data_IF_257714049041
#
_entry.id   IF_257714049041
#
_cell.length_a   1.000
_cell.length_b   1.000
_cell.length_c   1.000
_cell.angle_alpha   90.00
_cell.angle_beta   90.00
_cell.angle_gamma   90.00
#
_symmetry.space_group_name_H-M   'P 1'
#
loop_
_entity.id
_entity.type
_entity.pdbx_description
1 polymer ?
#
# COMPACT_ATOMS: atom_id res chain seq x y z
N UNK A 1 -47.43 -45.14 -40.53
CA UNK A 1 -46.52 -45.04 -40.63
C UNK A 1 -45.97 -44.07 -40.35
N UNK A 2 -44.78 -43.92 -39.17
CA UNK A 2 -44.18 -42.64 -39.27
C UNK A 2 -42.61 -42.92 -39.59
N UNK A 3 -42.49 -42.22 -40.57
CA UNK A 3 -41.17 -42.01 -41.05
C UNK A 3 -40.12 -41.47 -40.04
N UNK A 4 -38.07 -42.42 -40.09
CA UNK A 4 -37.76 -41.88 -39.26
C UNK A 4 -36.91 -40.50 -39.85
N UNK A 5 -36.44 -39.81 -38.57
CA UNK A 5 -36.00 -38.53 -39.32
C UNK A 5 -34.32 -38.22 -39.17
N UNK A 6 -34.08 -38.29 -40.04
CA UNK A 6 -32.55 -38.54 -40.31
C UNK A 6 -32.25 -37.24 -39.77
N UNK A 7 -31.42 -37.46 -38.56
CA UNK A 7 -30.43 -36.67 -38.19
C UNK A 7 -29.64 -36.17 -38.64
N UNK A 8 -29.06 -35.54 -39.87
CA UNK A 8 -27.83 -34.74 -39.59
C UNK A 8 -27.33 -34.40 -38.83
N UNK A 9 -26.42 -35.26 -38.19
CA UNK A 9 -25.43 -34.94 -37.70
C UNK A 9 -24.07 -33.42 -38.54
N UNK A 10 -24.67 -32.04 -38.19
CA UNK A 10 -23.74 -31.10 -38.57
C UNK A 10 -22.38 -31.33 -38.20
N UNK A 11 -21.42 -31.48 -39.05
CA UNK A 11 -19.99 -31.69 -38.80
C UNK A 11 -19.46 -30.02 -38.42
N UNK A 12 -19.11 -30.17 -37.18
CA UNK A 12 -18.29 -28.61 -36.84
C UNK A 12 -17.11 -28.43 -36.84
N UNK A 13 -16.83 -27.79 -38.26
CA UNK A 13 -15.21 -27.84 -38.50
C UNK A 13 -14.72 -27.05 -37.41
N UNK A 14 -13.71 -28.06 -37.03
CA UNK A 14 -12.51 -27.07 -35.93
C UNK A 14 -11.57 -26.17 -36.31
N UNK A 15 -11.23 -25.78 -37.45
CA UNK A 15 -10.80 -24.85 -38.46
C UNK A 15 -11.36 -24.90 -39.87
N UNK A 16 -10.86 -23.62 -40.10
CA UNK A 16 -11.06 -23.44 -41.82
C UNK A 16 -9.97 -24.58 -42.58
N UNK A 17 -9.15 -24.89 -42.33
CA UNK A 17 -8.24 -26.03 -43.00
C UNK A 17 -9.31 -27.21 -43.20
N UNK A 18 -9.60 -27.18 -41.70
CA UNK A 18 -10.56 -28.65 -41.74
C UNK A 18 -11.85 -28.86 -42.53
N UNK A 19 -12.10 -27.65 -43.24
CA UNK A 19 -13.18 -27.27 -43.52
C UNK A 19 -12.56 -27.71 -45.27
N UNK A 20 -11.59 -26.85 -45.49
CA UNK A 20 -11.20 -27.08 -46.88
C UNK A 20 -10.71 -28.36 -47.00
N UNK A 21 -9.78 -29.52 -46.06
CA UNK A 21 -9.47 -30.74 -46.54
C UNK A 21 -11.11 -31.51 -47.01
N UNK A 22 -11.70 -31.41 -45.99
CA UNK A 22 -13.10 -32.17 -46.68
C UNK A 22 -13.96 -31.67 -47.37
N UNK A 23 -13.97 -30.20 -48.20
CA UNK A 23 -14.01 -30.05 -49.88
C UNK A 23 -13.39 -30.53 -50.22
N UNK A 24 -12.07 -30.49 -50.48
CA UNK A 24 -11.47 -31.36 -51.79
C UNK A 24 -11.22 -32.99 -51.34
N UNK A 25 -11.25 -33.43 -50.47
CA UNK A 25 -11.89 -34.81 -50.46
C UNK A 25 -13.11 -35.11 -51.35
N UNK A 26 -13.76 -34.07 -50.85
CA UNK A 26 -15.27 -34.70 -51.18
C UNK A 26 -15.00 -34.32 -53.38
N UNK A 27 -14.69 -33.44 -53.46
CA UNK A 27 -14.15 -32.94 -54.81
C UNK A 27 -13.27 -34.24 -55.93
N UNK A 28 -11.87 -34.15 -55.07
CA UNK A 28 -10.88 -35.30 -55.45
C UNK A 28 -10.65 -36.60 -55.03
N UNK A 29 -11.51 -36.93 -54.42
CA UNK A 29 -11.01 -38.41 -53.32
C UNK A 29 -10.39 -38.04 -52.55
N UNK A 30 -10.00 -39.30 -52.14
CA UNK A 30 -9.62 -39.38 -50.37
C UNK A 30 -7.89 -38.67 -50.65
N UNK A 31 -7.84 -37.83 -49.87
CA UNK A 31 -6.19 -37.68 -49.88
C UNK A 31 -4.97 -38.40 -49.34
N UNK A 32 -4.16 -38.64 -50.42
CA UNK A 32 -3.38 -39.13 -50.08
C UNK A 32 -2.08 -39.50 -48.71
N UNK A 33 -1.90 -40.27 -48.06
CA UNK A 33 -0.95 -40.13 -46.97
C UNK A 33 0.21 -39.31 -47.45
N UNK A 34 0.50 -38.33 -46.52
CA UNK A 34 1.47 -37.38 -46.75
C UNK A 34 2.82 -38.26 -46.77
N UNK A 35 3.26 -39.25 -45.84
CA UNK A 35 4.42 -40.29 -45.72
C UNK A 35 4.73 -40.86 -46.84
N UNK A 36 3.54 -41.28 -47.80
CA UNK A 36 3.47 -42.46 -48.67
C UNK A 36 3.85 -41.21 -50.02
N UNK A 37 3.81 -40.12 -49.84
CA UNK A 37 4.07 -38.96 -51.43
C UNK A 37 5.01 -38.43 -51.01
N UNK A 38 5.44 -38.40 -49.82
CA UNK A 38 6.79 -37.60 -49.29
C UNK A 38 6.50 -35.95 -49.34
N UNK A 39 5.59 -35.80 -48.98
CA UNK A 39 4.42 -34.28 -49.23
C UNK A 39 4.43 -33.73 -50.79
N UNK A 40 4.71 -34.67 -51.99
CA UNK A 40 4.72 -34.03 -53.54
C UNK A 40 3.31 -33.64 -53.64
N UNK A 41 2.67 -33.45 -52.61
CA UNK A 41 0.64 -33.45 -52.69
C UNK A 41 0.67 -32.36 -51.82
N UNK A 42 1.22 -31.62 -51.17
CA UNK A 42 0.86 -30.35 -50.22
C UNK A 42 0.47 -29.21 -50.73
N UNK A 43 -0.26 -29.20 -50.60
CA UNK A 43 -1.11 -27.61 -51.00
C UNK A 43 0.04 -26.71 -50.24
N UNK A 44 0.36 -25.41 -50.87
CA UNK A 44 1.00 -24.23 -50.39
C UNK A 44 -0.42 -23.78 -49.13
N UNK A 45 0.20 -23.48 -47.95
CA UNK A 45 -0.44 -22.41 -47.19
C UNK A 45 -1.29 -21.75 -47.46
N UNK A 46 -2.97 -21.89 -47.48
CA UNK A 46 -3.65 -21.05 -48.42
C UNK A 46 -3.24 -20.11 -48.06
N UNK A 47 -3.53 -18.38 -48.34
CA UNK A 47 -3.09 -17.45 -48.15
C UNK A 47 -4.63 -16.93 -46.57
N UNK A 48 -3.84 -17.10 -45.75
CA UNK A 48 -4.45 -16.54 -44.15
C UNK A 48 -5.73 -15.65 -44.61
N UNK A 49 -7.20 -16.14 -44.86
CA UNK A 49 -8.15 -15.17 -45.54
C UNK A 49 -8.17 -14.05 -45.25
N UNK A 50 -7.56 -13.15 -46.25
CA UNK A 50 -7.64 -11.57 -46.03
C UNK A 50 -9.40 -11.22 -45.59
N UNK A 51 -9.73 -10.95 -44.34
CA UNK A 51 -11.04 -10.55 -44.66
C UNK A 51 -11.20 -9.96 -45.30
N UNK A 52 -11.94 -9.75 -46.10
CA UNK A 52 -12.33 -8.73 -47.62
C UNK A 52 -13.85 -7.99 -46.30
N UNK A 53 -13.99 -8.22 -45.80
CA UNK A 53 -14.76 -7.77 -44.77
C UNK A 53 -14.62 -5.75 -44.94
N UNK A 54 -15.49 -5.47 -45.34
CA UNK A 54 -14.93 -3.54 -44.98
C UNK A 54 -15.34 -3.84 -43.55
N UNK A 55 -14.14 -2.94 -43.25
CA UNK A 55 -13.71 -2.51 -42.12
C UNK A 55 -15.42 -1.83 -41.25
N UNK A 56 -15.44 -2.50 -40.30
CA UNK A 56 -16.61 -2.12 -39.13
C UNK A 56 -16.12 -1.09 -38.41
N UNK A 57 -17.01 0.00 -38.36
CA UNK A 57 -16.40 1.54 -37.60
C UNK A 57 -16.84 0.76 -36.15
N UNK A 58 -17.70 0.09 -36.14
CA UNK A 58 -18.72 -0.16 -34.95
C UNK A 58 -17.81 -1.12 -34.10
N UNK A 59 -17.01 -1.94 -34.56
CA UNK A 59 -15.92 -2.81 -33.81
C UNK A 59 -14.58 -1.88 -33.40
N UNK A 60 -14.30 -1.23 -34.81
CA UNK A 60 -13.15 -0.45 -34.30
C UNK A 60 -13.35 0.27 -33.07
N UNK A 61 -14.36 0.65 -32.77
CA UNK A 61 -15.13 2.07 -31.93
C UNK A 61 -14.92 1.21 -30.69
N UNK A 62 -15.50 -0.27 -30.70
CA UNK A 62 -15.67 -0.88 -29.67
C UNK A 62 -14.36 -2.06 -28.86
N UNK A 63 -13.65 -2.09 -30.08
CA UNK A 63 -12.40 -2.52 -29.65
C UNK A 63 -11.03 -1.48 -28.68
N UNK A 64 -11.36 -0.27 -29.43
CA UNK A 64 -10.52 0.92 -28.94
C UNK A 64 -11.02 0.93 -27.38
N UNK A 65 -12.46 1.19 -27.14
CA UNK A 65 -13.11 1.59 -26.14
C UNK A 65 -12.50 0.48 -25.11
N UNK A 66 -12.38 -0.62 -25.58
CA UNK A 66 -12.34 -1.71 -24.36
C UNK A 66 -10.52 -2.02 -24.29
N UNK A 67 -9.59 -1.63 -25.22
CA UNK A 67 -7.97 -1.02 -24.90
C UNK A 67 -7.82 -0.68 -23.86
N UNK A 68 -8.07 0.69 -24.30
CA UNK A 68 -8.35 1.70 -23.25
C UNK A 68 -8.76 1.72 -21.88
N UNK A 69 -10.29 1.21 -21.97
CA UNK A 69 -10.88 0.51 -20.16
C UNK A 69 -9.24 -0.29 -19.60
N UNK A 70 -8.75 -1.13 -20.45
CA UNK A 70 -8.12 -2.78 -20.46
C UNK A 70 -6.50 -1.74 -20.00
N UNK A 71 -6.23 -0.32 -20.24
CA UNK A 71 -4.74 0.72 -20.24
C UNK A 71 -5.13 1.18 -18.74
N UNK A 72 -6.27 1.24 -18.63
CA UNK A 72 -6.30 2.24 -17.73
C UNK A 72 -6.55 1.59 -16.47
N UNK A 73 -7.11 0.45 -16.38
CA UNK A 73 -7.17 -0.85 -15.48
C UNK A 73 -5.60 -1.23 -15.07
N UNK A 74 -4.92 -1.34 -15.81
CA UNK A 74 -3.31 -1.31 -15.39
C UNK A 74 -2.38 -0.11 -14.84
N UNK A 75 -3.13 1.06 -15.54
CA UNK A 75 -2.68 2.34 -14.76
C UNK A 75 -3.18 2.23 -13.48
N UNK A 76 -4.27 1.89 -12.97
CA UNK A 76 -4.87 2.14 -11.53
C UNK A 76 -4.34 0.87 -10.81
N UNK A 77 -3.60 -0.25 -11.17
CA UNK A 77 -3.06 -1.56 -10.66
C UNK A 77 -1.63 -0.85 -10.28
N UNK A 78 -0.54 -0.16 -10.92
CA UNK A 78 0.59 -0.11 -10.99
C UNK A 78 0.76 0.82 -10.21
N UNK A 79 -0.58 2.11 -10.20
CA UNK A 79 -0.69 3.08 -8.88
C UNK A 79 -0.93 2.58 -7.43
N UNK A 80 -1.85 1.23 -7.55
CA UNK A 80 -2.40 0.69 -6.69
C UNK A 80 -1.52 -0.77 -5.81
N UNK A 81 -0.24 -1.13 -6.81
CA UNK A 81 0.25 -2.11 -6.13
C UNK A 81 1.70 -2.02 -6.47
N UNK A 82 2.00 -0.76 -7.62
CA UNK A 82 3.53 -0.78 -7.38
C UNK A 82 3.73 -1.17 -9.26
N UNK A 83 4.68 -1.08 -10.15
CA UNK A 83 4.93 -1.42 -11.01
C UNK A 83 5.19 -2.85 -11.19
N UNK A 84 5.89 -3.47 -10.26
CA UNK A 84 6.84 -4.60 -10.43
C UNK A 84 5.51 -5.76 -9.72
N UNK A 85 4.43 -5.26 -8.95
CA UNK A 85 3.44 -6.30 -9.05
C UNK A 85 2.42 -6.38 -10.32
N UNK A 86 2.62 -4.77 -10.36
CA UNK A 86 1.22 -4.80 -11.63
C UNK A 86 1.90 -5.78 -12.99
N UNK A 87 2.93 -5.66 -13.40
CA UNK A 87 3.64 -6.53 -14.56
C UNK A 87 3.53 -7.73 -14.22
N UNK A 88 3.99 -8.14 -12.81
CA UNK A 88 4.12 -9.76 -12.55
C UNK A 88 2.47 -10.66 -12.82
N UNK A 89 1.93 -9.65 -12.30
CA UNK A 89 0.30 -10.46 -12.01
C UNK A 89 -1.04 -10.13 -13.15
N UNK A 90 -1.47 -10.96 -13.86
CA UNK A 90 -2.46 -10.50 -14.83
C UNK A 90 -3.65 -9.98 -14.02
N UNK A 91 -4.27 -8.93 -14.25
CA UNK A 91 -5.51 -8.17 -13.56
C UNK A 91 -6.49 -9.53 -13.21
N UNK A 92 -6.53 -9.10 -11.95
CA UNK A 92 -7.44 -10.18 -11.30
C UNK A 92 -6.75 -11.28 -10.54
N UNK A 93 -5.63 -11.59 -10.96
CA UNK A 93 -4.41 -12.32 -9.99
C UNK A 93 -3.88 -12.34 -9.42
N UNK A 94 -3.80 -10.60 -8.36
CA UNK A 94 -2.99 -10.38 -7.78
C UNK A 94 -2.68 -11.09 -6.56
N UNK A 95 -1.89 -11.81 -5.55
CA UNK A 95 -2.02 -12.67 -4.77
C UNK A 95 -2.57 -12.09 -3.50
N UNK A 96 -3.18 -12.70 -2.47
CA UNK A 96 -4.34 -12.25 -1.48
C UNK A 96 -3.01 -11.29 -0.61
N UNK A 97 -1.81 -11.57 0.10
CA UNK A 97 -0.96 -11.18 0.78
C UNK A 97 -0.99 -9.70 0.63
N UNK A 98 -0.33 -9.31 -1.00
CA UNK A 98 -0.09 -7.80 -1.30
C UNK A 98 -1.36 -7.04 -1.66
N UNK A 99 -2.85 -8.21 -1.78
CA UNK A 99 -3.49 -7.10 -1.75
C UNK A 99 -4.27 -6.87 0.01
N UNK A 100 -4.08 -7.28 1.17
CA UNK A 100 -4.37 -7.37 2.20
C UNK A 100 -3.08 -6.36 2.70
N UNK A 101 -2.11 -6.24 2.39
CA UNK A 101 -1.28 -5.64 2.80
C UNK A 101 -1.39 -3.53 1.95
N UNK A 102 -1.79 -3.80 0.78
CA UNK A 102 -2.21 -2.57 0.72
C UNK A 102 -3.39 -1.65 1.08
N UNK A 103 -4.20 -3.13 1.55
CA UNK A 103 -5.78 -2.47 2.57
C UNK A 103 -5.21 -1.71 3.51
N UNK A 104 -4.05 -2.44 4.53
CA UNK A 104 -3.52 -2.30 6.19
C UNK A 104 -2.88 -0.74 5.53
N UNK A 105 -1.99 -0.49 4.35
CA UNK A 105 -1.75 1.17 4.35
C UNK A 105 -2.56 1.81 4.56
N UNK A 106 -3.73 1.51 3.10
CA UNK A 106 -4.99 2.75 3.03
C UNK A 106 -5.20 2.97 4.02
N UNK A 107 -5.84 1.30 4.90
CA UNK A 107 -6.67 2.04 6.41
C UNK A 107 -5.85 2.68 7.48
N UNK A 108 -4.25 2.73 7.48
CA UNK A 108 -3.77 3.73 8.23
C UNK A 108 -3.45 5.17 7.47
N UNK A 109 -3.62 4.85 6.04
CA UNK A 109 -3.16 6.39 5.63
C UNK A 109 -4.59 7.21 6.43
N UNK A 110 -5.50 6.66 5.89
CA UNK A 110 -7.23 6.97 5.89
C UNK A 110 -7.05 7.45 7.62
N UNK A 111 -6.73 6.96 8.27
CA UNK A 111 -6.83 7.47 9.72
C UNK A 111 -5.70 8.38 9.94
N UNK A 112 -4.50 8.70 9.01
CA UNK A 112 -3.41 9.45 9.88
C UNK A 112 -4.49 10.82 8.93
N UNK A 113 -4.89 10.92 7.81
CA UNK A 113 -5.40 11.78 7.09
C UNK A 113 -6.87 12.36 7.91
N UNK A 114 -8.05 11.61 8.87
CA UNK A 114 -8.96 11.69 9.13
C UNK A 114 -7.91 12.44 10.82
N UNK A 115 -6.83 12.43 11.26
CA UNK A 115 -6.73 12.42 12.38
C UNK A 115 -5.88 14.23 12.00
N UNK A 116 -5.48 14.49 10.64
CA UNK A 116 -5.20 15.59 10.56
C UNK A 116 -6.57 16.41 10.08
N UNK A 117 -7.73 16.13 9.92
CA UNK A 117 -9.20 16.99 9.71
C UNK A 117 -9.44 16.61 10.50
N UNK A 118 -9.27 16.41 11.66
CA UNK A 118 -9.86 16.31 12.92
C UNK A 118 -9.44 17.57 13.81
N UNK A 119 -10.08 18.73 13.08
CA UNK A 119 -10.46 19.35 13.92
C UNK A 119 -9.95 19.69 15.19
N UNK A 120 -9.11 19.82 16.07
CA UNK A 120 -9.53 19.81 18.13
C UNK A 120 -10.70 20.77 18.30
N UNK A 121 -11.45 20.13 18.48
CA UNK A 121 -12.65 20.96 18.84
C UNK A 121 -12.19 21.58 19.82
N UNK A 122 -12.60 22.76 20.19
CA UNK A 122 -11.98 23.92 21.00
C UNK A 122 -12.50 23.79 22.57
N UNK A 123 -11.65 23.22 23.50
CA UNK A 123 -12.18 23.12 24.94
C UNK A 123 -13.43 23.16 25.33
N UNK A 124 -14.34 22.38 25.45
CA UNK A 124 -15.89 23.08 26.25
C UNK A 124 -15.38 23.73 27.72
N UNK A 125 -15.74 24.79 27.96
CA UNK A 125 -15.74 25.51 28.82
C UNK A 125 -15.30 24.53 30.15
N UNK A 126 -16.47 23.61 30.71
CA UNK A 126 -15.95 22.66 31.48
C UNK A 126 -14.82 21.69 31.65
N UNK A 127 -14.43 21.21 30.17
CA UNK A 127 -13.06 20.66 29.99
C UNK A 127 -12.02 21.21 30.68
N UNK A 128 -11.68 22.87 30.46
CA UNK A 128 -11.12 23.72 30.76
C UNK A 128 -11.21 23.86 32.39
N UNK A 129 -12.25 24.01 33.09
CA UNK A 129 -12.84 23.81 34.42
C UNK A 129 -12.13 22.47 35.72
N UNK A 130 -12.18 21.88 35.03
CA UNK A 130 -11.87 20.29 34.73
C UNK A 130 -10.30 20.26 35.44
N UNK A 131 -9.38 20.83 34.32
CA UNK A 131 -8.17 20.79 33.89
C UNK A 131 -7.38 21.65 34.93
N UNK A 132 -8.02 23.29 35.27
CA UNK A 132 -8.08 24.08 36.08
C UNK A 132 -8.16 23.44 37.54
N UNK A 133 -9.23 22.94 37.71
CA UNK A 133 -9.56 21.83 39.15
C UNK A 133 -8.34 21.12 39.67
N UNK A 134 -7.81 19.91 38.35
CA UNK A 134 -7.05 19.39 38.84
C UNK A 134 -5.43 19.74 38.69
N UNK A 135 -5.27 20.59 37.71
CA UNK A 135 -3.99 21.49 37.98
C UNK A 135 -3.91 22.57 39.40
N UNK A 136 -4.64 23.10 40.14
CA UNK A 136 -5.37 23.42 41.34
C UNK A 136 -4.81 22.20 42.51
N UNK A 137 -5.30 20.95 42.30
CA UNK A 137 -5.17 20.12 43.77
C UNK A 137 -3.83 18.99 43.51
N UNK A 138 -3.39 19.43 41.86
CA UNK A 138 -1.45 19.28 42.46
C UNK A 138 -0.74 20.02 42.83
N UNK A 139 -1.56 21.67 42.69
CA UNK A 139 -0.16 22.35 43.90
C UNK A 139 -1.02 22.35 45.22
N UNK A 140 -2.10 21.89 45.47
CA UNK A 140 -2.17 22.26 46.88
C UNK A 140 -1.99 20.59 47.75
N UNK A 141 -1.47 19.62 47.04
CA UNK A 141 -0.87 18.47 47.22
C UNK A 141 0.85 18.54 47.25
N UNK A 142 0.95 19.26 46.15
CA UNK A 142 2.85 19.78 46.48
C UNK A 142 3.13 20.86 47.85
N UNK A 143 2.13 21.61 47.73
CA UNK A 143 2.28 22.15 49.36
C UNK A 143 2.18 21.74 50.68
N UNK A 144 1.18 20.92 50.37
CA UNK A 144 0.89 19.69 51.75
C UNK A 144 2.01 19.13 51.72
N UNK A 145 2.65 18.83 50.55
CA UNK A 145 3.92 17.22 50.98
C UNK A 145 5.22 17.96 51.19
N UNK A 146 5.49 19.38 50.84
CA UNK A 146 6.62 20.43 51.04
C UNK A 146 6.45 21.19 52.48
N UNK A 147 5.48 20.93 53.08
CA UNK A 147 4.73 21.82 54.55
C UNK A 147 5.17 20.59 55.16
N UNK A 148 4.72 19.36 54.82
CA UNK A 148 5.37 17.81 56.10
C UNK A 148 6.54 17.59 55.93
N UNK A 149 7.12 17.73 54.57
CA UNK A 149 8.71 17.54 54.84
C UNK A 149 9.49 18.31 55.85
N UNK A 150 9.06 19.97 55.75
CA UNK A 150 9.73 20.95 56.73
C UNK A 150 9.38 20.47 57.89
N UNK A 151 8.23 20.03 58.67
CA UNK A 151 8.00 19.12 59.82
C UNK A 151 8.84 18.54 60.42
N UNK A 152 8.91 17.51 59.59
CA UNK A 152 9.66 16.11 59.78
C UNK A 152 11.22 16.63 59.39
N UNK A 153 11.58 17.43 58.94
CA UNK A 153 13.00 17.41 59.29
C UNK A 153 13.18 18.89 60.59
N UNK A 154 12.36 19.32 61.19
CA UNK A 154 12.31 20.21 63.09
C UNK A 154 11.93 19.07 63.45
N UNK A 155 11.27 17.82 63.28
CA UNK A 155 10.85 17.18 64.42
C UNK A 155 12.55 16.18 64.83
N UNK A 156 13.26 16.02 63.76
CA UNK A 156 14.45 15.53 63.62
C UNK A 156 15.29 16.52 64.19
N UNK A 157 15.38 17.93 63.48
CA UNK A 157 16.51 18.70 64.58
C UNK A 157 15.80 18.44 65.94
N UNK A 158 15.02 18.91 66.59
CA UNK A 158 14.52 19.22 67.86
C UNK A 158 14.81 17.61 69.06
N UNK A 159 14.71 16.36 67.93
CA UNK A 159 15.37 15.12 68.66
C UNK A 159 16.46 14.54 68.61
N UNK A 160 17.27 15.50 67.87
CA UNK A 160 18.75 15.55 67.97
C UNK A 160 19.29 16.63 69.16
N UNK A 161 18.57 17.70 69.56
CA UNK A 161 18.74 17.68 70.66
C UNK A 161 18.53 17.49 71.93
N UNK A 162 17.02 16.75 71.90
CA UNK A 162 17.15 15.95 73.08
C UNK A 162 18.31 14.50 73.40
N UNK A 163 18.77 14.24 71.96
CA UNK A 163 19.64 13.31 72.35
C UNK A 163 21.39 13.44 72.78
N UNK A 164 21.45 15.02 72.83
CA UNK A 164 22.43 15.27 72.99
C UNK A 164 23.05 15.14 74.41
N UNK A 165 22.36 14.65 75.12
CA UNK A 165 23.10 14.14 76.55
C UNK A 165 23.80 13.43 76.27
N UNK A 166 25.34 13.34 76.87
CA UNK A 166 26.73 12.80 76.77
C UNK A 166 27.00 12.18 75.11
N UNK A 167 28.07 12.86 74.71
CA UNK A 167 28.95 12.21 73.70
C UNK A 167 29.83 13.18 73.18
N UNK A 168 30.62 13.89 73.57
CA UNK A 168 32.33 14.37 73.59
C UNK A 168 32.75 14.72 72.34
N UNK A 169 33.31 15.87 71.91
CA UNK A 169 33.72 16.12 70.63
C UNK A 169 34.37 15.62 69.85
N UNK A 170 33.90 15.82 68.23
CA UNK A 170 34.76 16.19 66.97
C UNK A 170 34.26 16.97 65.97
N UNK A 171 34.83 17.30 65.28
CA UNK A 171 35.05 17.88 63.75
C UNK A 171 34.02 18.13 63.10
N UNK A 172 34.49 19.58 62.82
CA UNK A 172 33.98 20.54 62.00
C UNK A 172 34.22 20.08 60.39
N UNK A 173 33.43 20.16 59.49
CA UNK A 173 33.68 19.85 58.13
C UNK A 173 32.65 20.73 57.22
N UNK A 174 32.99 21.84 56.76
CA UNK A 174 32.64 22.84 55.60
C UNK A 174 32.01 21.84 54.37
N UNK A 175 30.80 21.84 53.99
CA UNK A 175 30.39 21.89 52.44
C UNK A 175 30.90 22.12 51.29
N UNK A 176 31.59 21.96 50.13
CA UNK A 176 32.03 22.84 49.10
C UNK A 176 30.69 22.73 48.01
N UNK A 177 30.72 24.54 47.76
CA UNK A 177 29.94 24.91 46.82
C UNK A 177 29.22 24.18 45.26
N UNK A 178 28.24 24.31 45.46
CA UNK A 178 27.11 23.77 43.95
C UNK A 178 27.76 24.74 42.69
N UNK A 179 28.24 24.44 41.83
CA UNK A 179 28.07 25.12 40.36
C UNK A 179 26.90 25.27 39.71
N UNK A 180 26.79 26.72 39.25
CA UNK A 180 25.55 27.04 38.67
C UNK A 180 26.22 26.82 36.98
N UNK A 181 25.03 26.86 36.27
CA UNK A 181 25.18 27.01 34.64
C UNK A 181 25.54 26.14 33.40
N UNK A 182 25.05 26.20 32.53
CA UNK A 182 24.34 26.52 31.55
C UNK A 182 24.13 25.86 30.37
N UNK A 183 23.60 26.25 29.08
CA UNK A 183 23.31 25.38 27.56
C UNK A 183 23.33 24.02 26.90
N UNK A 184 22.22 23.39 26.74
CA UNK A 184 21.57 23.88 25.56
C UNK A 184 22.27 23.78 24.44
N UNK A 185 22.56 22.82 23.38
CA UNK A 185 22.51 22.89 22.13
C UNK A 185 21.98 22.00 21.98
N UNK A 186 21.25 22.26 20.36
CA UNK A 186 19.77 21.88 19.71
C UNK A 186 20.67 21.35 18.55
N UNK A 187 20.26 20.00 17.90
CA UNK A 187 21.16 19.33 16.65
C UNK A 187 20.80 19.93 15.22
N UNK A 188 22.01 20.15 14.53
CA UNK A 188 22.35 20.39 13.27
C UNK A 188 21.31 19.81 12.61
N UNK A 189 20.31 20.24 11.40
CA UNK A 189 19.85 19.85 10.36
C UNK A 189 21.02 19.66 9.36
N UNK A 190 21.41 18.57 8.78
CA UNK A 190 21.65 18.12 7.84
C UNK A 190 21.18 18.44 6.78
N UNK A 191 20.71 18.63 5.67
CA UNK A 191 19.70 19.02 4.09
C UNK A 191 20.87 18.20 3.16
N UNK A 192 20.00 17.37 2.82
CA UNK A 192 20.59 16.21 2.02
C UNK A 192 19.95 16.73 0.57
N UNK A 193 20.32 17.35 -0.15
CA UNK A 193 20.35 18.14 -1.54
C UNK A 193 19.99 16.58 -2.51
N UNK A 194 18.70 16.88 -3.36
CA UNK A 194 18.27 16.56 -4.15
C UNK A 194 18.81 16.47 -5.73
N UNK A 195 19.30 15.80 -5.73
CA UNK A 195 19.80 16.00 -7.80
C UNK A 195 18.13 15.94 -8.40
N UNK A 196 18.10 16.88 -9.27
CA UNK A 196 17.05 17.00 -10.25
C UNK A 196 17.62 16.00 -11.57
N UNK A 197 16.61 15.11 -12.31
CA UNK A 197 16.96 14.71 -13.42
C UNK A 197 17.20 15.32 -14.30
N UNK A 198 17.93 15.66 -15.53
CA UNK A 198 17.90 16.13 -16.90
C UNK A 198 16.61 15.41 -17.58
N UNK A 199 16.33 15.62 -18.33
CA UNK A 199 15.53 15.19 -19.87
C UNK A 199 16.54 15.09 -20.53
N UNK A 200 16.17 14.23 -21.66
CA UNK A 200 16.55 14.22 -22.61
C UNK A 200 16.23 14.97 -23.73
N UNK A 201 17.18 15.81 -24.65
CA UNK A 201 16.23 16.40 -25.63
C UNK A 201 16.05 16.07 -26.90
N UNK A 202 15.13 16.93 -27.14
CA UNK A 202 14.36 16.31 -28.95
C UNK A 202 15.55 15.44 -30.09
N UNK A 203 15.00 14.48 -30.73
CA UNK A 203 15.61 14.26 -31.93
C UNK A 203 14.87 14.32 -32.86
N UNK A 204 15.17 15.29 -34.15
CA UNK A 204 14.32 15.33 -35.19
C UNK A 204 14.24 14.03 -35.89
#
# INVERSE_FOLDING_TARGET
>A
MSSPIKKTGGYVFKSWLDATSLIDEKFYGPLPDVVSTQGRYLKPQPNTPVLERKHDPQFTQKLQFILDGLFYRQYLRRGKYGDEVAEEWPPGHTPTEIREQWKAEQEEDERRVQALLEIPTPPTPEDVRLEEARLTAERRESHVAREAHKAMKKRKRDEALSSSGDGDASTSVLPPKRPKHTSLASPETESTKTPSPKLPVDIT
#
